data_IF_040923887289
#
_entry.id   IF_040923887289
#
_cell.length_a   1.000
_cell.length_b   1.000
_cell.length_c   1.000
_cell.angle_alpha   90.00
_cell.angle_beta   90.00
_cell.angle_gamma   90.00
#
_symmetry.space_group_name_H-M   'P 1'
#
loop_
_entity.id
_entity.type
_entity.pdbx_description
1 polymer ?
#
# COMPACT_ATOMS: atom_id res chain seq x y z
N UNK A 1 52.36 -41.90 -4.13
CA UNK A 1 51.47 -41.98 -3.74
C UNK A 1 49.69 -41.83 -3.76
N UNK A 2 49.95 -40.31 -4.21
CA UNK A 2 49.03 -39.60 -4.56
C UNK A 2 48.06 -40.18 -5.81
N UNK A 3 49.01 -40.45 -6.81
CA UNK A 3 48.49 -41.24 -7.98
C UNK A 3 48.11 -42.95 -8.31
N UNK A 4 48.68 -43.60 -6.97
CA UNK A 4 48.33 -44.44 -6.79
C UNK A 4 47.32 -44.79 -6.31
N UNK A 5 46.60 -43.80 -5.38
CA UNK A 5 45.79 -44.10 -4.53
C UNK A 5 44.41 -43.79 -5.44
N UNK A 6 44.68 -42.92 -6.30
CA UNK A 6 43.78 -42.70 -7.16
C UNK A 6 43.03 -43.65 -8.46
N UNK A 7 44.49 -44.00 -9.08
CA UNK A 7 44.04 -45.58 -9.75
C UNK A 7 43.67 -47.05 -8.81
N UNK A 8 43.27 -46.49 -7.44
CA UNK A 8 43.09 -48.01 -6.82
C UNK A 8 42.11 -47.31 -6.46
N UNK A 9 41.62 -46.59 -6.56
CA UNK A 9 39.84 -45.72 -5.66
C UNK A 9 39.23 -44.89 -6.79
N UNK A 10 39.93 -45.33 -8.12
CA UNK A 10 38.90 -44.71 -8.89
C UNK A 10 37.05 -44.55 -9.38
N UNK A 11 36.76 -45.80 -8.36
CA UNK A 11 35.82 -45.95 -8.51
C UNK A 11 35.03 -44.87 -6.94
N UNK A 12 36.03 -45.03 -6.26
CA UNK A 12 35.59 -44.05 -4.86
C UNK A 12 35.17 -42.60 -5.28
N UNK A 13 36.12 -41.91 -6.39
CA UNK A 13 35.72 -40.72 -7.19
C UNK A 13 34.91 -40.70 -7.71
N UNK A 14 34.07 -41.10 -8.25
CA UNK A 14 33.11 -41.44 -9.22
C UNK A 14 31.80 -41.48 -8.23
N UNK A 15 31.88 -42.69 -7.09
CA UNK A 15 30.59 -42.30 -6.18
C UNK A 15 29.93 -40.73 -5.39
N UNK A 16 31.78 -40.28 -5.42
CA UNK A 16 31.86 -38.67 -4.76
C UNK A 16 31.21 -38.05 -5.60
N UNK A 17 31.47 -38.01 -7.08
CA UNK A 17 30.85 -36.74 -7.82
C UNK A 17 29.42 -37.64 -7.96
N UNK A 18 28.99 -38.31 -7.69
CA UNK A 18 27.70 -38.77 -8.51
C UNK A 18 26.96 -38.47 -6.83
N UNK A 19 27.63 -38.38 -5.45
CA UNK A 19 26.52 -37.81 -4.39
C UNK A 19 26.53 -35.90 -4.47
N UNK A 20 27.59 -35.81 -5.15
CA UNK A 20 27.28 -34.39 -5.16
C UNK A 20 25.67 -33.77 -5.65
N UNK A 21 25.14 -32.56 -5.20
CA UNK A 21 24.05 -32.06 -5.72
C UNK A 21 24.33 -30.94 -6.48
N UNK A 22 25.08 -31.12 -7.00
CA UNK A 22 25.19 -30.05 -8.52
C UNK A 22 25.64 -30.87 -9.62
N UNK A 23 25.30 -30.34 -10.91
CA UNK A 23 25.34 -30.88 -12.02
C UNK A 23 26.94 -31.50 -12.29
N UNK A 24 27.67 -32.29 -12.38
CA UNK A 24 28.70 -32.34 -13.31
C UNK A 24 29.08 -33.00 -14.27
N UNK A 25 29.74 -32.51 -15.31
CA UNK A 25 30.23 -32.91 -16.52
C UNK A 25 31.41 -33.13 -17.22
N UNK A 26 32.67 -33.71 -17.50
CA UNK A 26 33.48 -33.91 -17.40
C UNK A 26 33.98 -33.92 -19.41
N UNK A 27 34.67 -33.63 -20.06
CA UNK A 27 34.85 -33.56 -21.51
C UNK A 27 36.13 -33.91 -21.51
N UNK A 28 36.79 -34.61 -22.72
CA UNK A 28 38.02 -34.14 -23.11
C UNK A 28 38.29 -33.43 -23.73
N UNK A 29 40.18 -32.73 -24.00
CA UNK A 29 40.24 -32.01 -24.68
C UNK A 29 39.70 -31.81 -26.21
N UNK A 30 39.26 -32.48 -26.76
CA UNK A 30 38.65 -32.26 -27.92
C UNK A 30 36.86 -32.14 -27.86
N UNK A 31 36.73 -31.99 -26.32
CA UNK A 31 35.01 -31.87 -26.97
C UNK A 31 33.91 -32.94 -26.52
N UNK A 32 34.71 -33.93 -26.47
CA UNK A 32 34.02 -35.40 -26.36
C UNK A 32 33.33 -35.69 -24.78
N UNK A 33 32.15 -36.36 -24.28
CA UNK A 33 31.94 -36.26 -22.88
C UNK A 33 32.67 -37.66 -22.59
N UNK A 34 33.10 -37.42 -21.65
CA UNK A 34 33.64 -38.45 -20.75
C UNK A 34 33.23 -38.45 -19.46
N UNK A 35 32.22 -38.01 -18.83
CA UNK A 35 31.74 -38.33 -17.74
C UNK A 35 30.68 -37.22 -17.36
N UNK A 36 29.44 -38.11 -16.89
CA UNK A 36 28.50 -36.56 -16.20
C UNK A 36 27.74 -37.57 -14.76
N UNK A 37 27.15 -36.99 -14.04
CA UNK A 37 26.97 -37.42 -12.52
C UNK A 37 25.07 -37.42 -13.21
N UNK A 38 24.91 -38.19 -11.83
CA UNK A 38 23.36 -38.23 -11.60
C UNK A 38 22.52 -36.53 -11.70
N UNK A 39 23.19 -35.86 -10.96
CA UNK A 39 22.46 -34.59 -11.12
C UNK A 39 22.38 -33.65 -12.89
N UNK A 40 23.54 -33.99 -13.11
CA UNK A 40 23.75 -33.36 -14.49
C UNK A 40 22.81 -33.92 -15.33
N UNK A 41 22.73 -35.46 -15.30
CA UNK A 41 21.75 -35.91 -16.12
C UNK A 41 19.85 -35.29 -15.29
N UNK A 42 19.69 -35.23 -14.33
CA UNK A 42 18.17 -34.61 -14.27
C UNK A 42 17.88 -32.71 -14.73
N UNK A 43 19.29 -32.10 -14.37
CA UNK A 43 19.17 -30.97 -14.74
C UNK A 43 19.21 -30.43 -16.29
N UNK A 44 20.07 -31.38 -16.83
CA UNK A 44 19.60 -31.42 -18.56
C UNK A 44 18.57 -31.52 -19.20
N UNK A 45 17.83 -32.96 -18.35
CA UNK A 45 16.73 -33.72 -18.94
C UNK A 45 17.47 -34.92 -19.69
N UNK A 46 18.36 -35.18 -19.72
CA UNK A 46 19.30 -35.95 -20.87
C UNK A 46 19.92 -37.04 -19.98
N UNK A 47 19.78 -38.38 -21.02
CA UNK A 47 20.24 -39.65 -20.47
C UNK A 47 21.95 -39.86 -20.46
N UNK A 48 22.48 -40.54 -19.61
CA UNK A 48 23.83 -41.01 -19.89
C UNK A 48 24.08 -41.54 -21.19
N UNK A 49 23.22 -42.32 -21.86
CA UNK A 49 23.54 -42.71 -23.06
C UNK A 49 23.44 -42.20 -24.54
N UNK A 50 22.55 -41.22 -24.56
CA UNK A 50 22.85 -39.51 -25.20
C UNK A 50 23.94 -39.14 -25.10
N UNK A 51 24.29 -38.95 -23.97
CA UNK A 51 25.32 -37.91 -24.19
C UNK A 51 27.03 -38.27 -24.13
N UNK A 52 27.05 -39.48 -23.38
CA UNK A 52 28.45 -40.12 -23.26
C UNK A 52 29.20 -40.31 -24.86
N UNK A 53 30.42 -39.89 -24.77
CA UNK A 53 31.05 -40.53 -25.45
C UNK A 53 31.29 -39.51 -26.66
N UNK A 54 29.65 -38.40 -26.87
CA UNK A 54 29.17 -37.66 -27.71
C UNK A 54 30.42 -36.28 -27.48
N UNK A 55 30.35 -35.78 -29.03
CA UNK A 55 31.25 -34.53 -29.07
C UNK A 55 30.20 -33.34 -28.66
N UNK A 56 30.41 -32.29 -27.54
CA UNK A 56 30.11 -30.72 -27.49
C UNK A 56 29.05 -30.13 -28.47
N UNK A 57 29.78 -30.09 -29.48
CA UNK A 57 29.78 -29.16 -31.74
C UNK A 57 28.18 -30.01 -31.27
N UNK A 58 28.33 -31.32 -31.71
CA UNK A 58 26.99 -32.13 -32.14
C UNK A 58 26.37 -32.13 -31.53
N UNK A 59 26.12 -32.40 -30.14
CA UNK A 59 24.87 -31.84 -28.82
C UNK A 59 24.39 -30.40 -29.34
N UNK A 60 25.19 -29.48 -29.75
CA UNK A 60 24.54 -28.21 -29.71
C UNK A 60 24.25 -28.20 -31.23
N UNK A 61 24.36 -28.62 -32.27
CA UNK A 61 23.55 -28.79 -33.30
C UNK A 61 22.94 -29.77 -33.71
N UNK A 62 22.13 -30.57 -32.40
CA UNK A 62 21.52 -31.53 -32.53
C UNK A 62 20.48 -30.64 -31.66
N UNK A 63 20.63 -29.44 -31.19
CA UNK A 63 19.78 -28.40 -29.68
C UNK A 63 19.76 -29.00 -28.47
N UNK A 64 20.60 -30.01 -27.90
CA UNK A 64 20.33 -30.64 -26.72
C UNK A 64 21.31 -29.70 -25.84
N UNK A 65 21.76 -28.86 -26.15
CA UNK A 65 22.73 -28.00 -25.48
C UNK A 65 22.67 -26.18 -26.40
N UNK A 66 22.45 -25.67 -25.40
CA UNK A 66 22.58 -24.13 -26.52
C UNK A 66 23.33 -23.32 -25.88
N UNK A 67 24.60 -23.17 -26.65
CA UNK A 67 25.86 -22.22 -26.03
C UNK A 67 26.77 -22.95 -25.21
N UNK A 68 27.21 -23.71 -25.54
CA UNK A 68 28.16 -25.03 -24.89
C UNK A 68 29.14 -24.10 -24.29
N UNK A 69 29.11 -23.83 -22.84
CA UNK A 69 30.47 -23.72 -21.82
C UNK A 69 31.69 -24.40 -22.05
N UNK A 70 31.66 -25.48 -23.04
CA UNK A 70 32.81 -26.52 -23.18
C UNK A 70 33.43 -26.07 -24.49
N UNK A 71 33.29 -25.74 -25.31
CA UNK A 71 33.30 -25.00 -26.48
C UNK A 71 33.86 -24.12 -26.07
N UNK A 72 33.60 -22.65 -25.47
CA UNK A 72 34.15 -21.29 -25.16
C UNK A 72 35.19 -21.46 -23.99
N UNK A 73 35.15 -22.89 -23.42
CA UNK A 73 36.44 -22.67 -22.55
C UNK A 73 37.86 -23.66 -23.27
N UNK A 74 37.61 -24.43 -24.40
CA UNK A 74 38.50 -24.70 -25.35
C UNK A 74 38.78 -23.98 -26.86
N UNK A 75 38.19 -22.86 -26.74
CA UNK A 75 38.22 -21.91 -27.51
C UNK A 75 39.40 -20.44 -26.50
N UNK A 76 39.18 -20.14 -25.23
CA UNK A 76 39.66 -19.49 -24.82
C UNK A 76 41.04 -19.98 -23.79
N UNK A 77 40.71 -21.17 -23.99
CA UNK A 77 41.68 -21.86 -22.77
C UNK A 77 41.80 -21.50 -21.17
N UNK A 78 40.88 -20.70 -20.88
CA UNK A 78 40.29 -20.17 -19.53
C UNK A 78 38.99 -21.05 -19.13
N UNK A 79 38.87 -20.56 -17.63
CA UNK A 79 37.63 -21.03 -16.93
C UNK A 79 36.52 -19.96 -17.48
N UNK A 80 35.59 -20.80 -18.07
CA UNK A 80 34.68 -19.85 -18.66
C UNK A 80 32.80 -19.43 -17.81
N UNK A 81 32.12 -19.04 -17.77
CA UNK A 81 30.91 -18.76 -17.28
C UNK A 81 29.62 -18.53 -17.80
N UNK A 82 28.40 -19.41 -18.02
CA UNK A 82 27.63 -18.72 -18.49
C UNK A 82 26.21 -19.19 -18.03
N UNK A 83 25.06 -18.48 -18.42
CA UNK A 83 23.42 -18.92 -17.93
C UNK A 83 22.97 -19.31 -19.27
N UNK A 84 22.38 -20.74 -19.01
CA UNK A 84 21.72 -21.22 -19.91
C UNK A 84 20.42 -21.52 -19.90
N UNK A 85 19.80 -21.63 -20.90
CA UNK A 85 17.79 -21.74 -20.55
C UNK A 85 17.75 -23.24 -21.17
N UNK A 86 17.45 -23.80 -20.23
CA UNK A 86 16.77 -25.35 -20.38
C UNK A 86 15.19 -25.51 -21.13
N UNK A 87 14.86 -26.81 -21.75
CA UNK A 87 13.89 -26.53 -22.94
C UNK A 87 12.57 -26.74 -22.25
N UNK A 88 12.37 -26.69 -20.33
CA UNK A 88 11.36 -26.81 -19.59
C UNK A 88 11.33 -24.69 -18.97
N UNK A 89 11.71 -23.96 -19.38
CA UNK A 89 11.97 -22.83 -19.10
C UNK A 89 12.85 -22.69 -17.49
N UNK A 90 13.82 -23.72 -17.13
CA UNK A 90 14.45 -23.44 -16.00
C UNK A 90 16.23 -23.06 -16.61
N UNK A 91 16.54 -22.15 -15.42
CA UNK A 91 18.40 -21.38 -16.03
C UNK A 91 18.89 -22.23 -14.99
N UNK A 92 20.07 -22.73 -15.83
CA UNK A 92 21.30 -23.05 -15.27
C UNK A 92 22.38 -22.23 -15.62
N UNK A 93 22.94 -22.19 -14.44
CA UNK A 93 24.42 -21.11 -14.43
C UNK A 93 25.61 -22.68 -14.68
N UNK A 94 26.32 -22.58 -15.62
CA UNK A 94 27.52 -23.66 -15.66
C UNK A 94 28.57 -23.00 -15.60
N UNK A 95 29.89 -23.68 -14.97
CA UNK A 95 31.02 -22.87 -15.44
C UNK A 95 32.26 -24.19 -15.92
N UNK A 96 32.58 -23.92 -16.97
CA UNK A 96 33.64 -24.71 -17.47
C UNK A 96 35.27 -24.45 -17.08
N UNK A 97 35.53 -25.40 -16.64
CA UNK A 97 37.10 -24.99 -15.85
C UNK A 97 38.25 -26.28 -16.58
N UNK A 98 39.22 -25.58 -17.45
CA UNK A 98 39.88 -26.46 -17.68
C UNK A 98 41.26 -26.91 -17.36
N UNK A 99 41.73 -28.10 -17.38
CA UNK A 99 42.51 -29.10 -16.38
C UNK A 99 44.01 -28.95 -17.73
N UNK A 100 44.83 -29.13 -17.62
CA UNK A 100 46.38 -29.11 -17.32
C UNK A 100 46.45 -30.42 -17.23
N UNK A 101 46.94 -31.60 -17.61
CA UNK A 101 47.65 -32.33 -16.79
C UNK A 101 49.40 -32.76 -17.48
N UNK A 102 49.62 -31.81 -18.94
CA UNK A 102 51.13 -31.77 -19.39
C UNK A 102 51.17 -30.48 -20.35
N UNK A 103 51.73 -30.38 -21.07
CA UNK A 103 52.34 -29.34 -21.32
C UNK A 103 52.12 -28.93 -22.96
N UNK A 104 51.21 -29.94 -23.80
CA UNK A 104 50.79 -30.02 -24.77
C UNK A 104 49.12 -29.80 -25.21
N UNK A 105 48.48 -28.91 -24.21
CA UNK A 105 46.93 -28.35 -24.53
C UNK A 105 46.29 -28.52 -23.21
N UNK A 106 44.92 -28.68 -23.44
CA UNK A 106 43.56 -28.95 -22.43
C UNK A 106 43.42 -30.49 -22.51
N UNK A 107 43.79 -31.03 -21.59
CA UNK A 107 43.52 -32.39 -21.75
C UNK A 107 41.96 -32.64 -21.20
N UNK A 108 41.13 -31.91 -19.96
CA UNK A 108 39.87 -32.40 -19.73
C UNK A 108 39.52 -30.91 -19.35
N UNK A 109 38.17 -30.58 -19.66
CA UNK A 109 37.60 -29.78 -18.68
C UNK A 109 36.35 -30.15 -18.01
N UNK A 110 36.18 -29.58 -16.52
CA UNK A 110 35.22 -29.78 -15.98
C UNK A 110 34.05 -28.84 -15.52
N UNK A 111 33.41 -29.38 -16.23
CA UNK A 111 31.91 -28.52 -15.77
C UNK A 111 30.89 -28.96 -15.08
N UNK A 112 30.84 -27.59 -14.15
CA UNK A 112 29.00 -27.59 -13.00
C UNK A 112 28.46 -26.94 -13.30
N UNK A 113 27.18 -27.24 -12.89
CA UNK A 113 25.84 -26.80 -13.31
C UNK A 113 24.77 -26.73 -12.07
N UNK A 114 24.17 -25.52 -12.06
CA UNK A 114 23.46 -25.23 -10.82
C UNK A 114 22.14 -24.33 -11.13
N UNK A 115 21.57 -25.36 -11.18
CA UNK A 115 19.58 -24.24 -11.45
C UNK A 115 19.56 -23.03 -10.23
N UNK A 116 19.83 -22.19 -11.08
CA UNK A 116 19.22 -20.61 -10.48
C UNK A 116 17.49 -20.36 -10.58
N UNK A 117 16.81 -21.09 -11.60
CA UNK A 117 16.07 -20.59 -11.68
C UNK A 117 15.10 -20.15 -10.27
N UNK A 118 14.94 -20.30 -8.88
CA UNK A 118 14.05 -20.23 -7.60
C UNK A 118 15.27 -18.64 -7.22
N UNK A 119 16.14 -18.78 -7.52
CA UNK A 119 17.11 -17.48 -7.18
C UNK A 119 16.70 -16.52 -7.87
N UNK A 120 16.61 -16.63 -9.17
CA UNK A 120 16.32 -15.44 -10.15
C UNK A 120 14.76 -15.38 -10.11
N UNK A 121 13.68 -15.96 -9.66
CA UNK A 121 12.56 -15.34 -9.20
C UNK A 121 12.19 -14.66 -8.17
N UNK A 122 12.95 -15.13 -6.88
CA UNK A 122 12.97 -15.07 -5.40
C UNK A 122 13.95 -12.99 -5.67
N UNK A 123 15.10 -12.98 -6.47
CA UNK A 123 15.39 -11.86 -6.82
C UNK A 123 14.30 -11.25 -7.51
N UNK A 124 13.89 -11.39 -8.11
CA UNK A 124 12.87 -10.81 -8.82
C UNK A 124 11.87 -10.21 -8.26
N UNK A 125 11.21 -11.06 -7.35
CA UNK A 125 10.05 -10.31 -6.33
C UNK A 125 10.62 -9.30 -5.21
N UNK A 126 11.94 -9.95 -4.62
CA UNK A 126 12.31 -8.87 -3.84
C UNK A 126 13.14 -7.41 -4.87
N UNK A 127 13.20 -7.27 -5.69
CA UNK A 127 13.13 -6.24 -6.38
C UNK A 127 11.89 -5.26 -6.70
N UNK A 128 11.22 -5.94 -7.17
CA UNK A 128 9.74 -5.24 -7.05
C UNK A 128 8.87 -4.99 -5.63
N UNK A 129 9.13 -5.15 -4.43
CA UNK A 129 8.97 -5.19 -3.46
C UNK A 129 10.23 -3.77 -2.65
N UNK A 130 11.33 -3.49 -3.28
CA UNK A 130 11.83 -2.68 -3.19
C UNK A 130 11.72 -1.63 -3.56
N UNK A 131 11.61 -1.33 -5.08
CA UNK A 131 11.00 -0.34 -6.21
C UNK A 131 9.92 -0.06 -5.22
N UNK A 132 8.62 -0.81 -4.88
CA UNK A 132 7.60 -0.09 -3.87
C UNK A 132 7.68 0.69 -2.86
N UNK A 133 8.98 0.00 -1.98
CA UNK A 133 9.11 0.70 -1.19
C UNK A 133 9.74 2.05 -0.99
N UNK A 134 10.87 2.07 -2.23
CA UNK A 134 11.26 3.45 -2.83
C UNK A 134 10.30 4.47 -3.22
N UNK A 135 9.37 4.36 -4.02
CA UNK A 135 8.26 4.89 -4.38
C UNK A 135 7.43 5.38 -3.04
N UNK A 136 7.12 4.22 -2.23
CA UNK A 136 6.40 4.84 -0.84
C UNK A 136 7.30 5.86 -0.17
N UNK A 137 8.90 5.78 0.06
CA UNK A 137 9.93 6.69 0.47
C UNK A 137 10.12 7.90 0.04
N UNK A 138 9.54 8.23 -1.33
CA UNK A 138 9.97 9.29 -2.00
C UNK A 138 8.61 10.05 -1.76
N UNK A 139 7.57 9.67 -1.42
CA UNK A 139 6.41 9.82 -1.23
C UNK A 139 5.86 10.50 -0.35
N UNK A 140 6.93 9.73 0.74
CA UNK A 140 7.06 10.59 2.16
C UNK A 140 7.88 11.91 2.06
N UNK A 141 9.09 11.82 1.33
CA UNK A 141 10.09 12.47 1.33
C UNK A 141 9.05 13.98 0.65
N UNK A 142 8.23 13.72 -0.35
CA UNK A 142 7.72 14.40 -1.21
C UNK A 142 6.97 15.39 -0.08
N UNK A 143 6.22 14.83 0.55
CA UNK A 143 5.19 15.01 1.80
C UNK A 143 5.75 15.72 2.84
N UNK A 144 6.78 15.41 3.37
CA UNK A 144 7.66 16.27 4.21
C UNK A 144 8.11 17.45 3.49
N UNK A 145 8.09 17.71 2.38
CA UNK A 145 9.08 18.65 1.94
C UNK A 145 8.09 20.19 1.48
N UNK A 146 6.87 19.41 1.76
CA UNK A 146 5.86 20.83 2.44
C UNK A 146 5.26 21.70 3.05
N UNK A 147 5.85 20.80 4.26
CA UNK A 147 4.83 21.30 5.86
C UNK A 147 3.98 20.63 5.91
N UNK A 148 3.82 19.35 5.39
CA UNK A 148 2.39 18.79 5.97
C UNK A 148 3.32 17.32 7.21
N UNK A 149 2.84 18.10 8.65
CA UNK A 149 3.00 17.25 9.33
C UNK A 149 2.61 15.87 9.42
N UNK A 150 3.20 14.78 8.63
CA UNK A 150 2.88 13.24 9.22
C UNK A 150 3.36 12.94 10.02
N UNK A 151 2.47 12.49 10.79
CA UNK A 151 2.97 11.37 11.58
C UNK A 151 2.52 9.90 11.82
N UNK A 152 3.75 9.37 10.99
CA UNK A 152 3.59 8.08 10.66
C UNK A 152 2.60 8.26 8.78
N UNK A 153 1.41 7.50 8.95
CA UNK A 153 0.48 7.87 7.59
C UNK A 153 -0.28 8.21 8.08
N UNK A 154 -0.41 9.21 9.15
CA UNK A 154 -1.43 10.28 9.86
C UNK A 154 -1.26 11.62 9.09
N UNK A 155 -2.30 12.56 9.12
CA UNK A 155 -2.04 13.59 8.64
C UNK A 155 -2.71 14.44 9.85
N UNK A 156 -1.33 15.18 10.23
CA UNK A 156 -2.51 16.49 11.34
C UNK A 156 -1.88 17.90 11.27
N UNK A 157 -2.38 18.56 10.70
CA UNK A 157 -2.46 19.90 10.12
C UNK A 157 -3.05 20.99 11.04
N UNK A 158 -4.42 20.78 11.57
CA UNK A 158 -4.91 21.32 12.78
C UNK A 158 -4.46 21.39 14.07
N UNK A 159 -4.47 22.36 14.93
CA UNK A 159 -3.73 22.24 16.20
C UNK A 159 -4.08 21.37 17.23
N UNK A 160 -6.03 20.93 17.19
CA UNK A 160 -6.67 20.08 17.94
C UNK A 160 -5.90 18.36 17.87
N UNK A 161 -5.68 18.44 16.40
CA UNK A 161 -5.41 17.05 15.79
C UNK A 161 -4.08 16.47 15.87
N UNK A 162 -2.89 17.44 16.04
CA UNK A 162 -1.71 17.96 16.29
C UNK A 162 -1.63 16.86 17.99
N UNK A 163 -2.53 17.89 18.66
CA UNK A 163 -2.35 17.65 20.40
C UNK A 163 -3.06 16.49 20.60
N UNK A 164 -4.13 15.74 19.80
CA UNK A 164 -4.46 14.33 19.96
C UNK A 164 -3.78 13.52 19.39
N UNK A 165 -2.36 13.69 18.69
CA UNK A 165 -1.40 12.92 17.99
C UNK A 165 -0.20 12.86 19.44
N UNK A 166 -0.07 13.76 19.54
CA UNK A 166 1.06 14.06 20.39
C UNK A 166 0.78 13.29 21.74
N UNK A 167 -0.78 13.64 22.06
CA UNK A 167 -1.24 12.64 23.41
C UNK A 167 -1.08 11.19 22.93
N UNK A 168 -1.61 10.98 21.65
CA UNK A 168 -1.93 9.50 21.66
C UNK A 168 -0.47 8.69 21.44
N UNK A 169 0.89 9.29 21.12
CA UNK A 169 2.14 9.38 20.82
C UNK A 169 2.93 8.75 22.81
N UNK A 170 2.10 9.88 23.18
CA UNK A 170 2.42 9.42 25.08
C UNK A 170 1.70 8.04 25.20
N UNK A 171 0.53 7.99 24.84
CA UNK A 171 -0.03 6.87 25.19
C UNK A 171 0.39 5.26 24.38
N UNK A 172 0.89 5.78 23.87
CA UNK A 172 1.32 4.01 22.47
C UNK A 172 2.01 3.56 23.42
N UNK A 173 3.35 4.59 24.44
CA UNK A 173 4.31 3.71 24.89
C UNK A 173 3.61 3.39 26.26
N UNK A 174 2.81 3.14 26.48
CA UNK A 174 2.37 2.77 27.85
C UNK A 174 1.17 1.16 27.25
N UNK A 175 1.25 0.46 28.22
CA UNK A 175 0.86 -0.81 27.57
C UNK A 175 -0.75 -1.07 28.91
N UNK A 176 -1.55 0.02 28.39
CA UNK A 176 -2.81 0.15 28.60
C UNK A 176 -3.73 0.06 27.63
N UNK A 177 -5.39 0.11 27.72
CA UNK A 177 -6.40 0.01 26.73
C UNK A 177 -6.26 1.58 26.31
N UNK A 178 -6.89 1.40 25.17
CA UNK A 178 -7.22 2.54 25.08
C UNK A 178 -8.40 2.74 23.78
N UNK A 179 -9.66 3.52 24.20
CA UNK A 179 -10.49 3.97 23.73
C UNK A 179 -10.45 5.04 22.91
N UNK A 180 -10.97 5.03 21.17
CA UNK A 180 -10.97 6.04 20.48
C UNK A 180 -12.96 6.25 20.71
N UNK A 181 -12.98 7.68 20.41
CA UNK A 181 -13.89 8.09 20.58
C UNK A 181 -14.46 9.24 19.22
N UNK A 182 -15.65 9.08 18.55
CA UNK A 182 -15.75 9.97 17.73
C UNK A 182 -16.86 9.30 16.86
N UNK A 183 -17.34 10.14 15.40
CA UNK A 183 -17.82 9.98 14.62
C UNK A 183 -17.63 8.91 13.55
N UNK A 184 -18.40 8.53 12.41
CA UNK A 184 -17.86 7.47 11.53
C UNK A 184 -16.88 8.34 10.92
N UNK A 185 -16.06 7.69 10.21
CA UNK A 185 -15.17 8.30 8.68
C UNK A 185 -14.24 8.82 9.38
N UNK A 186 -14.04 9.76 11.00
CA UNK A 186 -13.25 10.43 11.35
C UNK A 186 -11.44 9.86 11.15
N UNK A 187 -11.10 8.89 11.32
CA UNK A 187 -10.04 8.53 10.80
C UNK A 187 -9.50 7.20 12.35
N UNK A 188 -10.25 7.05 12.71
CA UNK A 188 -10.32 6.15 14.23
C UNK A 188 -9.49 4.70 13.57
N UNK A 189 -9.24 3.85 12.86
CA UNK A 189 -8.52 3.24 12.49
C UNK A 189 -7.11 3.63 12.58
N UNK A 190 -6.77 5.28 11.78
CA UNK A 190 -5.82 5.50 11.24
C UNK A 190 -4.95 5.83 12.37
N UNK A 191 -5.45 6.59 13.95
CA UNK A 191 -5.21 6.83 15.21
C UNK A 191 -4.79 4.98 16.00
N UNK A 192 -5.43 4.30 15.60
CA UNK A 192 -5.45 2.87 16.14
C UNK A 192 -3.49 2.27 15.61
N UNK A 193 -3.72 2.21 14.21
CA UNK A 193 -2.78 2.16 13.72
C UNK A 193 -1.07 3.19 13.68
N UNK A 194 -1.05 4.29 14.33
CA UNK A 194 -0.27 4.99 14.86
C UNK A 194 0.15 4.52 15.96
N UNK A 195 -0.67 4.38 16.92
CA UNK A 195 -0.99 3.84 18.00
C UNK A 195 -0.02 2.75 18.32
N UNK A 196 0.08 1.71 17.42
CA UNK A 196 -0.13 0.58 18.13
C UNK A 196 1.99 0.54 17.28
N UNK A 197 2.43 1.64 15.87
CA UNK A 197 3.16 1.63 15.19
C UNK A 197 4.45 2.49 16.43
N UNK A 198 4.08 3.20 17.11
CA UNK A 198 4.64 3.96 18.43
C UNK A 198 4.89 3.06 19.59
N UNK A 199 4.24 1.82 19.70
CA UNK A 199 4.00 1.15 20.58
C UNK A 199 4.99 -0.02 20.97
N UNK A 200 5.82 -0.21 22.09
CA UNK A 200 6.54 -1.39 22.21
C UNK A 200 6.25 -2.44 22.26
N UNK A 201 5.28 -2.72 21.43
CA UNK A 201 4.55 -3.73 20.72
C UNK A 201 4.34 -4.00 18.63
N UNK A 202 5.45 -2.99 18.51
CA UNK A 202 5.35 -2.42 17.01
C UNK A 202 6.41 -3.55 16.55
N UNK A 203 5.85 -4.49 15.55
CA UNK A 203 6.61 -5.83 14.56
C UNK A 203 6.04 -6.65 15.16
N UNK A 204 5.46 -6.62 16.44
CA UNK A 204 4.12 -7.92 16.82
C UNK A 204 3.25 -8.31 16.20
N UNK A 205 2.38 -9.10 16.65
CA UNK A 205 0.73 -9.44 15.58
C UNK A 205 -0.40 -7.99 15.86
N UNK A 206 -0.68 -7.27 14.68
CA UNK A 206 -1.50 -6.12 15.07
C UNK A 206 -2.96 -6.94 14.10
N UNK A 207 -3.53 -7.41 15.19
CA UNK A 207 -5.00 -8.09 14.56
C UNK A 207 -6.25 -6.73 14.38
N UNK A 208 -7.27 -6.75 13.54
CA UNK A 208 -8.14 -5.96 13.63
C UNK A 208 -9.37 -6.43 13.41
N UNK A 209 -10.25 -6.14 13.90
CA UNK A 209 -12.01 -6.17 13.83
C UNK A 209 -12.78 -4.98 13.69
N UNK A 210 -13.89 -5.04 12.65
CA UNK A 210 -14.70 -4.41 12.91
C UNK A 210 -15.97 -5.21 13.68
N UNK A 211 -16.58 -4.61 14.77
CA UNK A 211 -17.58 -6.23 15.35
C UNK A 211 -18.73 -5.83 14.70
N UNK A 212 -19.15 -4.97 14.41
CA UNK A 212 -20.30 -4.66 13.01
C UNK A 212 -20.59 -5.56 12.25
N UNK A 213 -19.34 -5.54 11.45
CA UNK A 213 -19.22 -6.75 9.91
C UNK A 213 -19.37 -7.84 10.55
N UNK A 214 -19.22 -8.45 11.47
CA UNK A 214 -19.73 -9.83 11.66
C UNK A 214 -21.23 -10.30 12.48
N UNK A 215 -21.75 -11.11 11.66
CA UNK A 215 -22.70 -11.78 12.44
C UNK A 215 -22.68 -12.05 13.81
N UNK A 216 -23.50 -11.60 14.76
CA UNK A 216 -23.41 -11.73 16.32
C UNK A 216 -23.33 -13.26 16.54
N UNK A 217 -24.09 -14.62 15.97
CA UNK A 217 -23.87 -15.85 16.04
C UNK A 217 -22.59 -16.27 15.64
N UNK A 218 -21.75 -15.27 15.10
CA UNK A 218 -20.51 -15.88 14.60
C UNK A 218 -18.94 -14.95 15.54
N UNK A 219 -19.04 -13.74 15.99
CA UNK A 219 -18.56 -12.76 16.96
C UNK A 219 -17.98 -13.55 17.83
N UNK A 220 -18.86 -14.56 18.59
CA UNK A 220 -17.70 -15.15 19.55
C UNK A 220 -17.46 -15.97 19.45
N UNK A 221 -17.11 -17.01 18.16
CA UNK A 221 -16.02 -18.05 17.73
C UNK A 221 -15.27 -17.42 17.32
N UNK A 222 -15.32 -16.19 16.26
CA UNK A 222 -13.90 -15.15 15.82
C UNK A 222 -13.20 -14.83 17.00
N UNK A 223 -14.08 -14.47 18.05
CA UNK A 223 -13.14 -13.72 19.10
C UNK A 223 -12.19 -14.80 20.02
N UNK A 224 -13.01 -15.88 20.13
CA UNK A 224 -12.22 -16.74 21.40
C UNK A 224 -12.40 -17.98 20.84
N UNK A 225 -12.56 -18.21 20.04
CA UNK A 225 -12.13 -19.72 19.24
C UNK A 225 -13.32 -20.34 19.34
N UNK A 226 -13.44 -21.90 19.02
CA UNK A 226 -14.02 -22.98 19.49
C UNK A 226 -12.98 -24.10 18.97
N UNK A 227 -13.75 -25.28 20.10
CA UNK A 227 -13.40 -26.44 20.22
C UNK A 227 -14.24 -27.59 18.84
N UNK A 228 -13.52 -28.59 18.67
CA UNK A 228 -13.95 -29.43 17.65
C UNK A 228 -15.36 -29.70 17.95
N UNK A 229 -16.76 -29.52 17.34
CA UNK A 229 -17.77 -30.26 17.23
C UNK A 229 -18.75 -29.09 18.01
N UNK A 230 -18.38 -28.01 18.80
CA UNK A 230 -19.08 -26.96 19.92
C UNK A 230 -20.28 -26.20 19.04
N UNK A 231 -20.41 -26.89 17.96
CA UNK A 231 -21.73 -26.39 17.44
C UNK A 231 -22.13 -26.67 15.76
N UNK A 232 -23.11 -27.37 15.52
CA UNK A 232 -23.67 -27.48 13.91
C UNK A 232 -22.71 -26.90 13.13
N UNK A 233 -21.95 -27.59 12.22
CA UNK A 233 -20.69 -26.97 11.30
C UNK A 233 -19.63 -26.46 11.56
N UNK A 234 -19.22 -26.91 12.72
CA UNK A 234 -17.91 -26.42 13.69
C UNK A 234 -16.76 -27.39 13.03
N UNK A 235 -15.69 -26.84 12.57
CA UNK A 235 -14.48 -27.62 12.05
C UNK A 235 -14.05 -29.06 13.00
N UNK A 236 -14.22 -30.36 12.17
CA UNK A 236 -13.42 -31.53 13.60
C UNK A 236 -12.20 -30.86 13.78
N UNK A 237 -11.43 -30.04 13.37
CA UNK A 237 -10.21 -29.37 13.91
C UNK A 237 -9.94 -28.36 15.31
N UNK A 238 -11.47 -27.96 15.14
CA UNK A 238 -11.70 -26.26 15.70
C UNK A 238 -11.24 -25.41 15.18
N UNK A 239 -11.27 -23.92 15.87
CA UNK A 239 -10.58 -22.95 15.30
C UNK A 239 -9.80 -21.90 16.39
N UNK A 240 -8.86 -21.08 16.37
CA UNK A 240 -8.49 -20.35 16.89
C UNK A 240 -8.58 -19.17 16.97
N UNK A 241 -8.95 -18.60 18.39
CA UNK A 241 -9.65 -17.50 17.98
C UNK A 241 -8.69 -15.93 18.12
N UNK A 242 -9.49 -15.07 17.72
CA UNK A 242 -8.39 -13.79 17.23
C UNK A 242 -7.89 -13.04 18.46
N UNK A 243 -7.98 -13.76 19.68
CA UNK A 243 -6.95 -13.32 21.23
C UNK A 243 -5.94 -13.65 20.99
N UNK A 244 -5.75 -14.94 20.66
CA UNK A 244 -5.07 -16.22 20.74
C UNK A 244 -3.57 -15.67 19.43
N UNK A 245 -4.61 -15.60 18.32
CA UNK A 245 -4.03 -15.09 17.19
C UNK A 245 -3.24 -13.35 17.67
N UNK A 246 -3.99 -12.48 18.14
CA UNK A 246 -3.12 -11.57 18.45
C UNK A 246 -2.14 -11.87 19.83
N UNK A 247 -1.79 -12.98 20.62
CA UNK A 247 -1.01 -12.89 21.60
C UNK A 247 0.73 -12.49 21.68
N UNK A 248 0.77 -12.03 22.39
CA UNK A 248 2.27 -10.95 22.61
C UNK A 248 2.06 -9.78 21.75
N UNK A 249 0.90 -9.73 20.83
CA UNK A 249 0.41 -8.28 19.74
C UNK A 249 -0.25 -7.55 20.58
N UNK A 250 -1.15 -6.85 19.64
CA UNK A 250 -2.20 -5.88 19.77
C UNK A 250 -3.29 -5.67 19.09
N UNK A 251 -4.68 -6.31 19.61
CA UNK A 251 -5.84 -6.01 19.02
C UNK A 251 -7.19 -5.10 19.05
N UNK A 252 -6.88 -4.47 17.72
CA UNK A 252 -7.86 -3.41 17.77
C UNK A 252 -8.97 -4.10 17.27
N UNK A 253 -10.39 -3.87 17.96
CA UNK A 253 -11.61 -3.76 18.50
C UNK A 253 -12.33 -2.31 18.01
N UNK A 254 -12.92 -2.49 16.31
CA UNK A 254 -13.64 -1.43 15.78
C UNK A 254 -15.06 -1.38 16.12
N UNK A 255 -15.96 -0.45 16.39
CA UNK A 255 -17.54 -0.64 16.97
C UNK A 255 -17.72 -1.28 18.20
N UNK A 256 -16.76 -1.44 19.16
CA UNK A 256 -16.84 -2.12 20.22
C UNK A 256 -18.22 -2.07 20.91
N UNK A 257 -18.87 -0.51 20.47
CA UNK A 257 -20.52 -0.34 21.25
C UNK A 257 -21.47 -1.38 20.32
N UNK A 258 -21.03 -2.18 19.41
CA UNK A 258 -21.98 -3.16 18.82
C UNK A 258 -21.79 -4.57 19.22
N UNK A 259 -20.96 -4.76 19.90
CA UNK A 259 -20.96 -6.31 20.83
C UNK A 259 -22.13 -6.69 21.80
N UNK A 260 -22.31 -7.71 21.59
CA UNK A 260 -23.83 -8.35 22.11
C UNK A 260 -23.34 -8.21 23.84
N UNK A 261 -24.51 -8.09 24.21
CA UNK A 261 -23.92 -8.02 26.01
C UNK A 261 -23.95 -9.16 26.16
N UNK A 262 -24.35 -10.51 25.92
CA UNK A 262 -23.06 -11.84 26.43
C UNK A 262 -21.79 -12.10 26.14
N UNK A 263 -21.75 -11.31 25.16
CA UNK A 263 -19.87 -11.66 24.99
C UNK A 263 -19.24 -10.35 25.64
N UNK A 264 -19.92 -9.19 26.61
CA UNK A 264 -19.17 -8.46 27.44
C UNK A 264 -18.73 -8.88 28.17
N UNK A 265 -19.57 -9.83 28.73
CA UNK A 265 -18.94 -10.44 29.71
C UNK A 265 -17.85 -11.57 30.01
N UNK A 266 -17.73 -11.71 28.52
CA UNK A 266 -16.37 -12.41 28.39
C UNK A 266 -14.83 -11.74 27.97
N UNK A 267 -15.43 -10.87 27.05
CA UNK A 267 -14.46 -9.82 27.20
C UNK A 267 -13.97 -8.85 28.33
N UNK A 268 -14.82 -8.76 29.17
CA UNK A 268 -14.29 -8.59 30.70
C UNK A 268 -13.35 -9.56 31.06
N UNK A 269 -13.64 -10.50 31.55
CA UNK A 269 -12.95 -11.82 31.45
C UNK A 269 -11.66 -11.60 31.18
N UNK A 270 -11.38 -11.54 29.48
CA UNK A 270 -10.17 -11.18 29.34
C UNK A 270 -9.42 -10.06 29.71
N UNK A 271 -9.82 -9.31 29.83
CA UNK A 271 -9.21 -7.38 29.97
C UNK A 271 -8.77 -7.87 31.76
N UNK A 272 -9.68 -8.83 32.39
CA UNK A 272 -8.89 -8.78 34.08
C UNK A 272 -8.15 -9.48 34.10
N UNK A 273 -8.28 -11.16 33.93
CA UNK A 273 -7.59 -12.31 33.83
C UNK A 273 -6.59 -12.77 33.19
N UNK A 274 -6.63 -12.20 31.72
CA UNK A 274 -5.61 -12.12 30.92
C UNK A 274 -5.98 -13.50 29.89
N UNK A 275 -6.94 -14.04 30.28
CA UNK A 275 -7.28 -15.31 29.65
C UNK A 275 -7.89 -15.64 28.91
N UNK A 276 -8.30 -16.46 27.92
CA UNK A 276 -9.82 -16.80 27.72
C UNK A 276 -10.30 -18.12 27.49
N UNK A 277 -11.40 -18.93 27.34
CA UNK A 277 -12.01 -20.13 26.65
C UNK A 277 -12.74 -19.99 25.17
N UNK A 278 -12.33 -21.25 24.59
CA UNK A 278 -12.92 -21.50 23.34
C UNK A 278 -14.29 -21.81 23.51
N UNK A 279 -15.07 -21.77 22.62
CA UNK A 279 -16.47 -21.88 22.58
C UNK A 279 -16.74 -23.35 23.00
N UNK A 280 -17.19 -24.09 23.82
CA UNK A 280 -17.58 -25.19 23.65
C UNK A 280 -16.77 -26.25 24.32
N UNK A 281 -15.26 -25.83 25.16
CA UNK A 281 -14.07 -25.83 25.67
C UNK A 281 -14.39 -25.25 27.47
N UNK A 282 -13.42 -26.35 28.02
CA UNK A 282 -13.48 -25.40 29.53
C UNK A 282 -11.91 -25.30 29.98
N UNK A 283 -11.18 -25.50 28.46
CA UNK A 283 -9.49 -24.93 28.77
C UNK A 283 -9.26 -23.86 28.88
N UNK A 284 -8.53 -22.88 29.52
CA UNK A 284 -7.85 -21.52 30.01
C UNK A 284 -6.94 -21.22 29.29
N UNK A 285 -6.78 -20.89 28.54
CA UNK A 285 -6.04 -20.36 27.45
C UNK A 285 -5.23 -18.94 28.08
N UNK A 286 -4.10 -18.52 28.92
CA UNK A 286 -3.75 -17.45 29.03
C UNK A 286 -3.00 -16.74 27.57
N UNK A 287 -3.70 -15.09 27.34
CA UNK A 287 -2.96 -14.04 26.40
C UNK A 287 -2.54 -13.11 27.21
N UNK A 288 -1.38 -12.49 26.38
CA UNK A 288 -1.06 -11.54 26.89
C UNK A 288 -1.18 -10.26 25.03
N UNK A 289 -2.15 -9.53 25.71
CA UNK A 289 -3.09 -8.89 24.11
C UNK A 289 -3.09 -7.73 24.91
N UNK A 290 -2.63 -6.70 23.98
CA UNK A 290 -2.94 -5.06 24.44
C UNK A 290 -3.80 -4.68 23.22
N UNK A 291 -5.07 -3.95 24.42
CA UNK A 291 -6.36 -3.55 23.42
C UNK A 291 -6.24 -2.05 23.18
N UNK A 292 -6.93 -1.84 22.28
CA UNK A 292 -6.99 -0.82 21.37
C UNK A 292 -8.77 -1.05 20.89
N UNK A 293 -9.78 -0.07 21.32
CA UNK A 293 -10.78 -0.07 21.11
C UNK A 293 -11.82 0.80 20.14
N UNK A 294 -12.11 1.20 19.22
CA UNK A 294 -12.81 2.26 18.93
C UNK A 294 -14.52 2.03 18.50
N UNK A 295 -15.05 3.80 18.54
CA UNK A 295 -16.68 3.48 18.54
C UNK A 295 -17.22 4.84 18.38
N UNK A 296 -18.05 4.59 17.89
CA UNK A 296 -18.98 5.53 17.31
C UNK A 296 -20.25 6.35 18.46
N UNK A 297 -20.41 5.11 18.96
CA UNK A 297 -21.49 5.18 20.02
C UNK A 297 -21.28 6.16 21.43
N UNK A 298 -21.90 6.47 21.78
CA UNK A 298 -21.62 6.96 23.34
C UNK A 298 -22.30 5.90 24.19
N UNK A 299 -20.64 5.08 24.91
CA UNK A 299 -20.96 3.96 25.79
C UNK A 299 -21.23 4.17 26.79
N UNK A 300 -21.69 5.87 27.61
CA UNK A 300 -22.37 6.14 28.39
C UNK A 300 -23.80 5.87 28.59
N UNK A 301 -24.10 6.79 27.36
CA UNK A 301 -25.95 6.35 27.60
C UNK A 301 -25.99 4.93 27.15
N UNK A 302 -25.07 4.06 26.43
CA UNK A 302 -25.61 2.74 26.61
C UNK A 302 -25.36 2.39 27.43
N UNK A 303 -24.48 2.08 28.41
CA UNK A 303 -24.71 1.77 29.67
C UNK A 303 -25.92 2.03 30.86
N UNK A 304 -26.91 3.70 30.27
CA UNK A 304 -27.57 3.79 31.10
C UNK A 304 -29.09 3.26 30.56
N UNK A 305 -28.92 2.49 29.27
CA UNK A 305 -29.86 2.21 28.64
C UNK A 305 -30.01 0.40 28.97
N UNK A 306 -28.72 -0.15 29.58
CA UNK A 306 -28.14 -1.20 30.09
C UNK A 306 -28.32 -2.31 28.50
N UNK A 307 -27.95 -1.12 27.58
CA UNK A 307 -27.26 -1.57 26.29
C UNK A 307 -25.73 -2.21 26.38
N UNK A 308 -25.18 -1.53 27.41
CA UNK A 308 -23.72 -1.97 27.66
C UNK A 308 -23.15 -2.36 29.33
N UNK A 309 -22.50 -2.84 29.38
CA UNK A 309 -22.22 -3.29 30.92
C UNK A 309 -21.19 -2.28 31.33
N UNK A 310 -21.49 -1.81 32.45
CA UNK A 310 -20.87 -0.45 33.34
C UNK A 310 -19.46 -1.31 33.84
N UNK A 311 -19.56 -2.49 34.03
CA UNK A 311 -17.95 -2.99 34.48
C UNK A 311 -17.30 -2.86 33.20
N UNK A 312 -17.63 -3.19 32.06
CA UNK A 312 -16.77 -3.41 31.03
C UNK A 312 -16.77 -1.71 30.67
N UNK A 313 -17.31 -1.28 30.16
CA UNK A 313 -16.94 0.55 30.10
C UNK A 313 -16.03 1.22 31.00
N UNK A 314 -15.86 0.66 32.35
CA UNK A 314 -14.99 1.55 33.20
C UNK A 314 -13.14 0.90 32.66
N UNK A 315 -13.43 -0.56 32.19
CA UNK A 315 -12.28 -0.84 31.70
C UNK A 315 -11.82 -0.68 30.25
N UNK A 316 -12.66 -0.69 29.46
CA UNK A 316 -12.20 0.40 28.12
C UNK A 316 -11.98 1.36 28.43
N UNK A 317 -12.46 2.41 29.49
CA UNK A 317 -12.15 3.84 29.22
C UNK A 317 -11.03 4.28 29.99
N UNK A 318 -10.30 3.48 29.75
CA UNK A 318 -8.66 4.01 30.73
C UNK A 318 -8.43 4.88 30.10
N UNK A 319 -7.90 5.34 29.01
CA UNK A 319 -7.43 6.58 28.00
C UNK A 319 -8.14 6.54 26.61
N UNK A 320 -8.98 7.40 27.18
CA UNK A 320 -9.94 8.27 25.94
C UNK A 320 -9.36 8.72 25.13
N UNK A 321 -9.56 8.83 23.55
CA UNK A 321 -9.07 9.68 22.93
C UNK A 321 -10.38 9.83 22.38
N UNK A 322 -10.66 11.40 22.07
CA UNK A 322 -11.85 11.54 21.41
C UNK A 322 -11.50 12.20 20.47
N UNK A 323 -11.61 11.50 18.68
CA UNK A 323 -11.22 12.64 17.68
C UNK A 323 -12.61 13.44 17.38
N UNK A 324 -12.47 14.46 16.94
CA UNK A 324 -13.24 15.70 16.49
C UNK A 324 -13.56 15.57 14.86
N UNK A 325 -15.14 15.09 14.72
CA UNK A 325 -15.49 15.89 13.47
C UNK A 325 -14.89 16.69 12.73
N UNK A 326 -14.81 16.44 11.21
CA UNK A 326 -14.02 16.86 10.71
C UNK A 326 -14.35 18.63 9.79
N UNK A 327 -15.42 18.73 10.26
CA UNK A 327 -15.85 20.44 10.55
C UNK A 327 -15.52 20.77 11.46
N UNK A 328 -14.31 20.05 12.49
CA UNK A 328 -14.23 20.95 13.51
C UNK A 328 -12.92 21.23 13.20
N UNK A 329 -12.18 20.42 12.25
CA UNK A 329 -10.59 21.03 12.13
C UNK A 329 -10.50 21.05 10.44
N UNK A 330 -10.42 22.07 10.29
CA UNK A 330 -10.59 23.07 8.93
C UNK A 330 -9.19 23.06 8.62
N UNK A 331 -7.85 22.92 8.83
CA UNK A 331 -6.95 22.64 8.45
C UNK A 331 -6.46 21.36 7.72
N UNK A 332 -6.98 20.49 8.53
CA UNK A 332 -6.88 18.93 8.21
C UNK A 332 -7.67 18.94 6.65
N UNK A 333 -8.39 19.46 6.75
CA UNK A 333 -9.45 19.10 5.58
C UNK A 333 -8.16 19.74 3.98
N UNK A 334 -7.54 20.97 4.15
CA UNK A 334 -6.78 21.25 2.59
C UNK A 334 -5.30 20.40 2.78
N UNK A 335 -4.86 19.50 4.11
CA UNK A 335 -3.94 18.95 3.96
C UNK A 335 -4.45 17.26 3.54
N UNK A 336 -5.50 17.02 3.62
CA UNK A 336 -6.38 15.59 3.51
C UNK A 336 -6.77 15.97 1.37
N UNK A 337 -7.26 16.94 1.20
CA UNK A 337 -7.42 17.05 0.35
C UNK A 337 -6.08 17.07 -1.13
N UNK A 338 -5.46 17.66 -0.86
CA UNK A 338 -4.08 17.68 -0.99
C UNK A 338 -3.32 16.49 -1.35
N UNK A 339 -3.35 15.87 -0.23
CA UNK A 339 -3.15 13.99 -0.24
C UNK A 339 -3.78 13.38 -0.87
N UNK A 340 -4.72 13.13 -0.88
CA UNK A 340 -6.11 12.39 -1.95
C UNK A 340 -5.96 12.83 -3.61
N UNK A 341 -5.69 14.21 -3.57
CA UNK A 341 -5.70 14.45 -4.98
C UNK A 341 -3.88 13.74 -5.86
N UNK A 342 -2.95 13.92 -5.12
CA UNK A 342 -1.59 13.19 -5.16
C UNK A 342 -1.89 11.77 -5.12
N UNK A 343 -2.50 11.02 -4.18
CA UNK A 343 -2.75 9.71 -4.58
C UNK A 343 -3.68 9.26 -5.32
N UNK A 344 -4.76 9.67 -5.88
CA UNK A 344 -5.22 9.51 -6.76
C UNK A 344 -4.72 9.93 -8.14
N UNK A 345 -3.94 10.84 -8.44
CA UNK A 345 -3.47 11.31 -9.40
C UNK A 345 -2.12 9.93 -9.68
N UNK A 346 -1.46 9.42 -8.39
CA UNK A 346 -0.49 8.55 -8.70
C UNK A 346 -1.73 7.16 -9.35
N UNK A 347 -2.24 6.46 -8.49
CA UNK A 347 -3.02 5.63 -9.01
C UNK A 347 -4.00 5.74 -10.37
N UNK A 348 -4.06 6.85 -10.82
CA UNK A 348 -5.02 7.20 -12.09
C UNK A 348 -4.29 7.61 -13.02
N UNK A 349 -3.16 7.45 -12.92
CA UNK A 349 -1.93 8.09 -13.83
C UNK A 349 -3.01 9.42 -14.38
N UNK A 350 -3.30 10.18 -13.30
CA UNK A 350 -3.47 11.75 -14.17
C UNK A 350 -2.71 13.00 -13.30
N UNK A 351 -3.30 14.23 -13.84
CA UNK A 351 -2.47 15.00 -13.45
C UNK A 351 -2.88 16.39 -12.89
N UNK A 352 -4.07 16.23 -11.90
CA UNK A 352 -4.96 17.24 -11.71
C UNK A 352 -4.48 18.10 -10.45
N UNK A 353 -4.94 19.42 -10.36
CA UNK A 353 -4.77 20.20 -9.08
C UNK A 353 -5.86 20.93 -9.00
N UNK A 354 -5.27 22.09 -7.90
CA UNK A 354 -7.07 21.91 -7.01
C UNK A 354 -7.03 23.58 -6.91
N UNK A 355 -7.83 24.79 -6.82
CA UNK A 355 -7.28 26.03 -7.33
C UNK A 355 -7.89 26.20 -5.45
N UNK A 356 -7.89 27.63 -4.94
CA UNK A 356 -7.37 27.98 -3.41
C UNK A 356 -9.14 28.25 -2.73
N UNK A 357 -10.12 28.69 -3.77
CA UNK A 357 -11.55 28.74 -4.08
C UNK A 357 -12.32 27.60 -4.07
N UNK A 358 -11.52 26.53 -4.57
CA UNK A 358 -12.45 24.89 -4.37
C UNK A 358 -12.17 24.14 -2.99
N UNK A 359 -10.71 24.35 -2.64
CA UNK A 359 -10.31 24.31 -1.23
C UNK A 359 -11.38 24.95 0.07
N UNK A 360 -11.50 26.03 -0.08
CA UNK A 360 -12.28 26.80 0.63
C UNK A 360 -13.93 26.44 0.31
N UNK A 361 -13.86 26.00 -0.55
CA UNK A 361 -15.30 25.42 -0.56
C UNK A 361 -15.62 24.31 0.17
N UNK A 362 -14.67 23.53 0.12
CA UNK A 362 -14.38 22.42 0.83
C UNK A 362 -14.45 22.61 2.20
N UNK A 363 -13.55 23.04 2.74
CA UNK A 363 -13.87 23.58 4.34
C UNK A 363 -14.84 24.39 5.10
N UNK A 364 -15.76 24.94 3.74
CA UNK A 364 -17.09 25.52 4.28
C UNK A 364 -18.04 24.51 4.39
N UNK A 365 -17.74 22.86 4.26
CA UNK A 365 -19.09 21.83 3.92
C UNK A 365 -18.78 20.93 5.44
N UNK A 366 -19.93 20.38 5.95
CA UNK A 366 -20.29 19.70 6.88
C UNK A 366 -19.91 18.51 7.46
N UNK A 367 -19.41 18.04 6.10
CA UNK A 367 -18.75 16.38 6.37
C UNK A 367 -19.46 15.59 7.12
N UNK A 368 -20.86 15.13 7.06
CA UNK A 368 -21.35 14.09 7.64
C UNK A 368 -20.41 12.56 7.66
N UNK A 369 -19.81 12.22 7.11
CA UNK A 369 -19.15 11.06 6.68
C UNK A 369 -17.68 11.21 6.91
N UNK A 370 -17.61 12.51 7.45
CA UNK A 370 -16.11 12.84 7.67
C UNK A 370 -14.95 12.98 6.26
N UNK A 371 -13.93 12.10 6.99
CA UNK A 371 -12.53 11.60 6.63
C UNK A 371 -12.93 10.86 4.66
N UNK A 372 -13.81 9.89 5.22
CA UNK A 372 -14.11 9.13 4.21
C UNK A 372 -15.07 9.31 2.88
N UNK A 373 -15.79 10.60 3.58
CA UNK A 373 -17.14 11.32 2.47
C UNK A 373 -15.80 12.27 1.71
N UNK A 374 -14.76 12.87 2.46
CA UNK A 374 -13.93 13.39 1.42
C UNK A 374 -13.15 12.77 0.21
N UNK A 375 -12.58 11.60 0.85
CA UNK A 375 -11.44 10.60 -0.11
C UNK A 375 -13.09 10.71 -1.13
N UNK A 376 -14.16 9.88 -0.88
CA UNK A 376 -14.65 9.59 -2.32
C UNK A 376 -15.31 10.91 -3.30
N UNK A 377 -15.26 12.11 -2.36
CA UNK A 377 -15.53 13.35 -3.21
C UNK A 377 -14.84 13.39 -4.06
N UNK A 378 -13.17 13.73 -3.62
CA UNK A 378 -12.03 14.26 -4.02
C UNK A 378 -11.81 12.98 -5.40
N UNK A 379 -12.17 11.61 -5.51
CA UNK A 379 -12.03 10.41 -6.16
C UNK A 379 -12.82 10.85 -7.13
N UNK A 380 -14.38 11.05 -7.09
CA UNK A 380 -15.52 11.68 -7.64
C UNK A 380 -15.06 12.05 -8.68
N UNK A 381 -14.49 13.97 -7.82
CA UNK A 381 -14.11 14.58 -8.85
C UNK A 381 -12.97 14.36 -9.99
N UNK A 382 -12.27 13.34 -9.27
CA UNK A 382 -11.12 13.33 -10.34
C UNK A 382 -10.75 12.23 -11.03
N UNK A 383 -12.34 11.56 -11.46
CA UNK A 383 -12.83 10.50 -12.17
C UNK A 383 -13.83 11.05 -13.29
N UNK A 384 -14.33 11.83 -12.63
CA UNK A 384 -15.84 12.14 -13.10
C UNK A 384 -15.31 13.83 -14.09
N UNK A 385 -14.50 14.10 -13.88
CA UNK A 385 -14.20 15.90 -14.99
C UNK A 385 -12.91 15.85 -15.68
N UNK A 386 -13.43 16.66 -16.67
CA UNK A 386 -11.98 16.60 -17.95
C UNK A 386 -11.48 17.82 -17.17
N UNK A 387 -9.93 18.39 -17.67
CA UNK A 387 -9.49 19.31 -17.29
C UNK A 387 -8.41 18.77 -16.09
N UNK A 388 -7.14 19.56 -16.07
CA UNK A 388 -6.09 19.60 -15.34
C UNK A 388 -6.41 20.13 -13.61
N UNK A 389 -7.57 20.92 -13.89
CA UNK A 389 -7.14 21.67 -12.29
C UNK A 389 -8.67 21.96 -12.20
N UNK A 390 -9.12 21.11 -10.46
CA UNK A 390 -10.52 21.33 -9.85
C UNK A 390 -10.47 23.02 -9.60
N UNK A 391 -11.73 23.08 -10.03
CA UNK A 391 -12.22 24.60 -9.39
C UNK A 391 -13.56 24.23 -8.46
N UNK A 392 -14.20 25.85 -8.19
CA UNK A 392 -14.96 25.77 -6.89
C UNK A 392 -15.87 25.06 -7.69
N UNK A 393 -16.81 25.40 -8.76
CA UNK A 393 -17.86 24.91 -9.63
C UNK A 393 -17.91 23.12 -9.23
N UNK A 394 -17.03 22.78 -9.64
CA UNK A 394 -16.84 20.78 -9.50
C UNK A 394 -17.01 20.69 -8.29
N UNK A 395 -16.68 21.14 -7.29
CA UNK A 395 -16.22 20.83 -5.85
C UNK A 395 -18.04 21.14 -5.62
N UNK A 396 -18.73 21.97 -5.83
CA UNK A 396 -19.74 22.54 -5.30
C UNK A 396 -20.95 21.58 -6.14
N UNK A 397 -20.80 21.25 -7.45
CA UNK A 397 -21.29 20.06 -8.41
C UNK A 397 -21.19 19.10 -7.45
N UNK A 398 -19.99 18.31 -7.25
CA UNK A 398 -19.46 17.16 -6.62
C UNK A 398 -20.62 17.19 -5.03
N UNK A 399 -20.68 17.59 -4.35
CA UNK A 399 -21.24 18.18 -2.97
C UNK A 399 -22.82 18.19 -2.97
N UNK A 400 -23.23 18.44 -4.39
CA UNK A 400 -24.70 18.51 -4.48
C UNK A 400 -24.91 19.97 -3.84
N UNK A 401 -24.41 20.94 -3.66
CA UNK A 401 -24.51 22.06 -3.25
C UNK A 401 -25.10 22.95 -4.29
N UNK A 402 -26.54 23.44 -3.72
CA UNK A 402 -27.07 24.18 -5.22
C UNK A 402 -25.99 25.42 -5.46
N UNK A 403 -25.33 24.92 -7.02
CA UNK A 403 -24.68 26.07 -7.57
C UNK A 403 -25.07 27.11 -7.66
N UNK A 404 -25.40 27.79 -7.00
CA UNK A 404 -25.85 29.44 -7.34
C UNK A 404 -25.62 29.38 -8.97
N UNK A 405 -26.27 28.79 -10.03
CA UNK A 405 -25.96 29.15 -11.36
C UNK A 405 -25.77 30.72 -11.05
N UNK A 406 -25.07 31.29 -11.22
CA UNK A 406 -24.96 32.68 -11.58
C UNK A 406 -26.10 32.90 -13.03
N UNK A 407 -27.18 33.26 -12.90
CA UNK A 407 -28.10 33.37 -13.83
C UNK A 407 -27.54 33.08 -15.23
N UNK A 408 -27.43 31.73 -15.99
CA UNK A 408 -27.43 32.29 -17.28
C UNK A 408 -28.02 33.65 -17.83
N UNK A 409 -27.04 34.30 -18.22
CA UNK A 409 -27.18 35.22 -18.81
C UNK A 409 -28.69 35.36 -19.81
N UNK A 410 -29.50 35.56 -19.14
CA UNK A 410 -31.12 35.47 -19.91
C UNK A 410 -30.86 36.85 -19.88
N UNK A 411 -30.50 37.24 -21.87
CA UNK A 411 -31.38 38.45 -22.66
C UNK A 411 -32.67 38.60 -22.12
N UNK A 412 -32.96 40.16 -21.59
CA UNK A 412 -34.47 40.47 -21.20
C UNK A 412 -34.71 41.17 -22.43
N UNK A 413 -34.95 41.32 -23.54
CA UNK A 413 -35.43 41.95 -24.73
C UNK A 413 -35.80 42.63 -24.55
N UNK A 414 -37.12 43.11 -23.66
CA UNK A 414 -38.07 44.12 -23.18
C UNK A 414 -37.46 45.47 -23.08
N UNK A 415 -37.72 46.26 -24.26
CA UNK A 415 -37.12 47.61 -23.93
C UNK A 415 -35.96 47.57 -24.55
N UNK A 416 -34.61 47.03 -25.14
CA UNK A 416 -33.45 47.19 -24.98
C UNK A 416 -33.25 47.51 -26.57
N UNK A 417 -32.15 48.02 -26.96
CA UNK A 417 -31.41 48.21 -28.34
C UNK A 417 -30.49 46.91 -28.19
N UNK A 418 -30.38 46.92 -29.58
CA UNK A 418 -29.17 45.60 -29.86
C UNK A 418 -27.58 46.16 -28.99
N UNK A 419 -27.46 47.61 -28.75
CA UNK A 419 -26.15 47.43 -28.54
C UNK A 419 -25.99 47.58 -26.83
N UNK A 420 -27.38 47.93 -26.39
CA UNK A 420 -27.59 47.79 -25.17
C UNK A 420 -27.71 45.79 -24.33
N UNK A 421 -27.63 45.52 -25.02
CA UNK A 421 -28.19 43.77 -24.77
C UNK A 421 -26.70 42.93 -25.32
N UNK A 422 -25.94 43.53 -26.47
CA UNK A 422 -24.71 43.35 -26.49
C UNK A 422 -23.66 43.85 -25.14
N UNK A 423 -23.84 44.98 -24.48
CA UNK A 423 -22.66 45.50 -23.30
C UNK A 423 -22.72 44.73 -22.17
N UNK A 424 -24.61 44.55 -22.29
CA UNK A 424 -24.85 43.72 -21.33
C UNK A 424 -23.98 42.01 -21.22
N UNK A 425 -23.88 41.61 -21.81
CA UNK A 425 -23.48 40.26 -22.57
C UNK A 425 -21.92 40.36 -22.20
N UNK A 426 -21.12 41.80 -22.83
CA UNK A 426 -19.79 41.50 -22.80
C UNK A 426 -19.95 41.90 -21.23
N UNK A 427 -20.63 42.52 -20.55
CA UNK A 427 -20.28 42.68 -19.23
C UNK A 427 -20.36 41.37 -18.51
N UNK A 428 -20.96 40.58 -18.40
CA UNK A 428 -21.14 39.56 -17.95
C UNK A 428 -19.86 38.65 -18.11
N UNK A 429 -19.94 38.21 -19.73
CA UNK A 429 -18.44 37.57 -20.29
C UNK A 429 -17.44 37.92 -19.12
N UNK A 430 -16.81 39.24 -19.18
CA UNK A 430 -15.96 39.88 -18.49
C UNK A 430 -16.01 39.28 -17.10
N UNK A 431 -17.13 39.61 -16.27
CA UNK A 431 -17.48 39.50 -15.07
C UNK A 431 -16.73 37.81 -14.82
N UNK A 432 -17.63 36.99 -15.54
CA UNK A 432 -17.22 35.21 -15.22
C UNK A 432 -16.14 34.80 -15.66
N UNK A 433 -15.22 35.46 -16.53
CA UNK A 433 -13.86 35.24 -16.91
C UNK A 433 -12.58 35.87 -15.89
N UNK A 434 -13.48 36.72 -15.23
CA UNK A 434 -12.28 37.41 -14.06
C UNK A 434 -12.73 36.55 -12.83
N UNK A 435 -13.74 35.91 -12.40
CA UNK A 435 -14.15 35.44 -11.13
C UNK A 435 -13.42 34.20 -11.76
N UNK A 436 -13.63 33.26 -12.93
CA UNK A 436 -12.99 31.71 -13.35
C UNK A 436 -11.62 31.47 -13.51
N UNK A 437 -10.75 32.95 -13.39
CA UNK A 437 -9.23 33.08 -13.89
C UNK A 437 -8.67 33.62 -12.79
N UNK A 438 -9.17 34.06 -11.29
CA UNK A 438 -8.55 34.55 -10.26
C UNK A 438 -8.19 35.87 -10.39
N UNK A 439 -9.25 36.66 -10.93
CA UNK A 439 -8.94 38.42 -11.08
C UNK A 439 -8.00 38.47 -11.92
N UNK A 440 -7.01 37.81 -12.09
CA UNK A 440 -5.80 38.02 -13.56
C UNK A 440 -5.76 38.20 -14.88
N UNK A 441 -5.98 39.58 -14.74
CA UNK A 441 -6.28 40.19 -16.51
C UNK A 441 -5.24 39.93 -17.18
N UNK A 442 -4.25 39.46 -17.02
CA UNK A 442 -3.33 38.85 -17.96
C UNK A 442 -3.61 37.71 -18.31
N UNK A 443 -4.49 36.85 -17.81
CA UNK A 443 -4.87 35.31 -18.00
C UNK A 443 -5.93 35.47 -19.10
N UNK A 444 -6.93 36.25 -18.21
CA UNK A 444 -8.51 36.56 -19.50
C UNK A 444 -7.92 37.22 -20.67
N UNK A 445 -7.05 38.22 -20.51
CA UNK A 445 -6.72 39.06 -22.05
C UNK A 445 -6.16 37.57 -22.98
N UNK A 446 -5.16 36.91 -22.71
CA UNK A 446 -5.28 35.51 -23.38
C UNK A 446 -6.44 34.78 -23.98
N UNK A 447 -6.96 34.31 -22.99
CA UNK A 447 -8.34 33.36 -22.87
C UNK A 447 -9.62 33.62 -23.93
N UNK A 448 -9.74 35.35 -23.91
CA UNK A 448 -10.43 36.40 -25.04
C UNK A 448 -9.32 36.80 -26.19
N UNK A 449 -8.59 36.33 -26.33
CA UNK A 449 -8.02 37.06 -27.50
C UNK A 449 -7.55 37.98 -26.95
N UNK A 450 -7.71 38.82 -26.35
CA UNK A 450 -7.77 40.31 -26.31
C UNK A 450 -6.32 40.79 -25.86
N UNK A 451 -6.04 41.97 -26.30
CA UNK A 451 -4.85 43.12 -25.86
C UNK A 451 -5.08 43.50 -24.61
N UNK A 452 -4.15 43.72 -23.77
CA UNK A 452 -3.72 44.07 -22.35
C UNK A 452 -4.63 45.75 -21.99
N UNK A 453 -4.22 46.40 -23.12
CA UNK A 453 -4.54 47.64 -23.19
C UNK A 453 -6.31 47.97 -23.73
N UNK A 454 -7.05 47.02 -24.36
CA UNK A 454 -8.03 47.01 -24.62
C UNK A 454 -9.06 46.26 -23.79
N UNK A 455 -8.54 45.08 -23.11
CA UNK A 455 -9.12 44.95 -21.45
C UNK A 455 -9.48 45.37 -20.44
N UNK A 456 -7.94 46.36 -20.06
CA UNK A 456 -8.06 47.27 -19.40
C UNK A 456 -9.39 48.27 -19.76
N UNK A 457 -9.40 48.56 -21.00
CA UNK A 457 -10.37 49.69 -20.99
C UNK A 457 -11.74 48.90 -20.81
N UNK A 458 -12.27 47.94 -21.18
CA UNK A 458 -13.47 47.30 -21.26
C UNK A 458 -13.88 47.27 -19.48
N UNK A 459 -13.00 46.35 -18.90
CA UNK A 459 -12.65 46.26 -17.33
C UNK A 459 -13.46 47.75 -16.57
N UNK A 460 -12.75 48.89 -17.22
CA UNK A 460 -13.13 50.43 -16.64
C UNK A 460 -14.27 50.86 -16.89
N UNK A 461 -14.94 50.59 -18.48
CA UNK A 461 -15.88 50.39 -19.03
C UNK A 461 -17.04 50.00 -18.20
N UNK A 462 -16.88 48.90 -17.95
CA UNK A 462 -17.65 48.22 -17.32
C UNK A 462 -17.91 48.13 -15.28
N UNK A 463 -16.93 48.93 -14.78
CA UNK A 463 -16.47 48.86 -13.34
C UNK A 463 -15.84 47.72 -12.31
N UNK A 464 -15.53 46.55 -13.48
CA UNK A 464 -14.41 46.06 -13.44
C UNK A 464 -13.33 45.75 -12.47
N UNK A 465 -12.96 47.16 -12.62
CA UNK A 465 -10.90 47.23 -12.02
C UNK A 465 -11.25 47.60 -10.63
N UNK A 466 -11.99 46.45 -9.56
CA UNK A 466 -11.59 46.69 -8.32
C UNK A 466 -10.50 45.95 -8.27
N UNK A 467 -8.83 47.06 -7.84
CA UNK A 467 -7.94 45.96 -6.74
C UNK A 467 -6.71 46.97 -6.71
N UNK A 468 -7.11 48.27 -6.47
CA UNK A 468 -6.22 49.16 -5.89
C UNK A 468 -7.01 49.89 -5.03
N UNK A 469 -7.49 49.46 -3.70
CA UNK A 469 -7.63 50.65 -2.49
C UNK A 469 -6.34 50.51 -2.38
N UNK A 470 -6.06 52.25 -2.53
CA UNK A 470 -4.85 52.64 -1.17
C UNK A 470 -5.08 52.68 -0.27
N UNK A 471 -4.08 52.21 0.57
CA UNK A 471 -3.93 52.78 2.05
C UNK A 471 -3.37 54.14 1.90
N UNK A 472 -4.56 55.08 2.39
CA UNK A 472 -4.36 56.24 2.94
C UNK A 472 -4.68 56.79 4.27
N UNK A 473 -3.92 56.70 5.06
CA UNK A 473 -3.59 57.12 6.73
C UNK A 473 -4.48 56.23 7.36
#
# INVERSE_FOLDING_TARGET
MYKDFIRKNYRILLDILNCLKVGVYITDGDGNTVFLNDESCKTGGLTREEVLGKNMAELEEMGFVENSVTLRTLESGKEEDIIQNLGDGDKVFVTGTPLYCGDDGIDLIVCTERNITETLVLRDLLREQNEDNEKIKKEIEYLKNQNIVMWGNMIAEDDETKTLAEKAARIAKLDTTVLLTGESGTGKEVFANFIYQNSGRAGRPFIKINCAAIPENLLESELFGYEPGAFTGASKKGKMGLFEMANTGTLFLDEIGEIPIHLQSKLLRVLQEKEIMHVGGSKVIPVDVRLITATNRDLQKAVDEGTFRQDLYYRLNVMPLELLPLRGRKKDIAALTKYFIDHFNATYKMNKDITNAAVEALQRFEWPGNIRELENIIERIIISFDGDVITKFQVERALGVPVEQKASYTPQFENKTMTELMDEYERYILETMMDTHGKKASEVGKVLGMSKATLSRKLSKYGLNKGSSRNET
#
